data_IF_442976707170
#
_entry.id   IF_442976707170
#
_cell.length_a   1.000
_cell.length_b   1.000
_cell.length_c   1.000
_cell.angle_alpha   90.00
_cell.angle_beta   90.00
_cell.angle_gamma   90.00
#
_symmetry.space_group_name_H-M   'P 1'
#
loop_
_entity.id
_entity.type
_entity.pdbx_description
1 polymer ?
#
# COMPACT_ATOMS: atom_id res chain seq x y z
N UNK A 1 18.32 -19.21 -3.38
CA UNK A 1 18.32 -18.18 -2.60
C UNK A 1 17.63 -16.65 -2.93
N UNK A 2 16.64 -16.27 -2.32
CA UNK A 2 16.02 -15.03 -2.46
C UNK A 2 17.19 -13.82 -1.99
N UNK A 3 17.66 -12.97 -2.60
CA UNK A 3 18.32 -11.93 -1.74
C UNK A 3 16.77 -11.20 -1.18
N UNK A 4 16.76 -10.95 0.62
CA UNK A 4 15.40 -10.27 0.90
C UNK A 4 15.80 -9.30 0.33
N UNK A 5 14.70 -8.78 -0.28
CA UNK A 5 14.81 -7.21 -1.29
C UNK A 5 15.11 -6.04 0.22
N UNK A 6 16.15 -5.43 0.60
CA UNK A 6 16.00 -4.82 1.10
C UNK A 6 15.42 -3.69 0.98
N UNK A 7 13.92 -3.70 1.36
CA UNK A 7 12.55 -3.31 0.82
C UNK A 7 12.48 -1.82 1.22
N UNK A 8 12.86 -1.00 1.57
CA UNK A 8 12.23 0.40 2.19
C UNK A 8 11.11 0.50 1.53
N UNK A 9 10.11 0.88 2.41
CA UNK A 9 8.56 1.02 1.74
C UNK A 9 8.39 2.17 0.73
N UNK A 10 7.63 1.61 -0.31
CA UNK A 10 7.81 2.65 -1.32
C UNK A 10 7.49 4.16 -0.81
N UNK A 11 7.86 5.46 -1.30
CA UNK A 11 7.89 6.82 -1.01
C UNK A 11 6.42 7.03 -0.37
N UNK A 12 6.77 6.24 0.98
CA UNK A 12 5.32 7.41 2.30
C UNK A 12 6.28 8.51 2.11
N UNK A 13 5.55 9.52 2.01
CA UNK A 13 5.50 10.97 2.80
C UNK A 13 6.48 11.04 4.00
N UNK A 14 7.32 11.45 4.20
CA UNK A 14 8.38 11.21 5.30
C UNK A 14 8.59 12.37 5.56
N UNK A 15 8.67 13.53 7.20
CA UNK A 15 9.42 14.28 7.26
C UNK A 15 10.45 13.95 8.02
N UNK A 16 11.46 14.93 8.22
CA UNK A 16 12.60 14.51 9.54
C UNK A 16 12.65 13.87 10.29
N UNK A 17 11.51 13.51 10.88
CA UNK A 17 11.40 12.44 12.23
C UNK A 17 10.56 11.19 11.81
N UNK A 18 10.34 11.00 10.69
CA UNK A 18 9.61 9.84 10.33
C UNK A 18 8.19 9.34 9.16
N UNK A 19 7.74 8.88 8.13
CA UNK A 19 6.46 8.44 7.61
C UNK A 19 5.15 9.37 8.23
N UNK A 20 4.82 10.83 7.56
CA UNK A 20 4.20 11.31 8.00
C UNK A 20 2.64 10.99 7.58
N UNK A 21 1.57 10.75 8.44
CA UNK A 21 0.11 10.18 8.67
C UNK A 21 -0.59 11.62 8.76
N UNK A 22 -1.37 11.82 8.15
CA UNK A 22 -2.49 12.60 8.12
C UNK A 22 -3.74 12.21 8.93
N UNK A 23 -3.95 10.97 9.31
CA UNK A 23 -4.81 10.48 10.22
C UNK A 23 -4.04 9.25 10.49
N UNK A 24 -4.85 8.76 11.42
CA UNK A 24 -4.02 7.40 12.33
C UNK A 24 -4.67 6.44 11.80
N UNK A 25 -5.44 6.21 10.87
CA UNK A 25 -5.81 5.05 9.70
C UNK A 25 -4.83 4.62 8.81
N UNK A 26 -3.95 6.01 8.48
CA UNK A 26 -3.18 5.60 7.52
C UNK A 26 -1.44 4.92 7.76
N UNK A 27 -1.26 5.08 9.27
CA UNK A 27 -0.13 4.70 10.12
C UNK A 27 -0.90 2.92 10.54
N UNK A 28 -2.00 2.86 10.11
CA UNK A 28 -2.58 1.68 10.78
C UNK A 28 -2.59 0.86 9.12
N UNK A 29 -2.90 1.27 8.49
CA UNK A 29 -2.95 0.27 7.28
C UNK A 29 -0.87 0.12 6.82
N UNK A 30 -0.08 1.36 7.33
CA UNK A 30 1.16 0.99 6.88
C UNK A 30 1.59 -0.10 7.81
N UNK A 31 1.56 0.21 8.73
CA UNK A 31 1.82 -1.11 9.92
C UNK A 31 1.10 -2.42 9.38
N UNK A 32 -0.20 -2.92 8.45
CA UNK A 32 -0.38 -4.02 8.49
C UNK A 32 0.19 -4.28 7.07
N UNK A 33 0.63 -3.71 6.07
CA UNK A 33 1.60 -4.23 5.02
C UNK A 33 2.60 -4.24 5.67
N UNK A 34 3.66 -3.10 6.41
CA UNK A 34 4.98 -3.75 6.71
C UNK A 34 4.90 -5.64 7.48
N UNK A 35 3.58 -5.90 8.45
CA UNK A 35 3.67 -6.86 9.33
C UNK A 35 3.54 -8.07 7.89
N UNK A 36 2.25 -7.69 7.11
CA UNK A 36 2.40 -8.98 5.98
C UNK A 36 3.67 -8.69 5.18
N UNK A 37 4.49 -7.92 4.84
CA UNK A 37 5.65 -8.34 4.03
C UNK A 37 7.23 -8.73 4.94
N UNK A 38 7.11 -8.70 6.24
CA UNK A 38 7.72 -8.99 7.16
C UNK A 38 7.46 -10.96 7.64
N UNK A 39 6.31 -11.09 6.96
CA UNK A 39 5.65 -12.29 7.02
C UNK A 39 6.35 -13.28 5.69
N UNK A 40 6.50 -12.12 4.66
CA UNK A 40 6.98 -12.41 3.53
C UNK A 40 5.68 -13.07 2.25
N UNK A 41 4.66 -11.98 2.47
CA UNK A 41 3.36 -12.31 2.09
C UNK A 41 3.37 -11.74 0.75
N UNK A 42 4.26 -10.52 0.36
CA UNK A 42 4.68 -10.01 -0.72
C UNK A 42 5.83 -9.08 -0.53
N UNK A 43 6.33 -8.94 -1.21
CA UNK A 43 7.39 -8.04 -1.65
C UNK A 43 7.04 -6.26 -1.76
N UNK A 44 8.07 -5.46 -1.01
CA UNK A 44 7.62 -3.80 -1.70
C UNK A 44 7.75 -3.71 -3.28
N UNK A 45 8.47 -4.41 -4.05
CA UNK A 45 8.61 -4.21 -5.27
C UNK A 45 7.21 -4.57 -5.82
N UNK A 46 6.53 -5.67 -5.63
CA UNK A 46 5.46 -6.45 -5.80
C UNK A 46 4.29 -5.01 -5.42
N UNK A 47 4.43 -4.90 -4.28
CA UNK A 47 3.42 -3.57 -4.02
C UNK A 47 3.28 -2.48 -5.14
N UNK A 48 4.78 -1.99 -5.03
CA UNK A 48 5.22 -0.58 -6.23
C UNK A 48 4.39 -0.41 -7.34
N UNK A 49 5.04 -1.98 -7.87
CA UNK A 49 4.22 -2.08 -8.71
C UNK A 49 2.85 -2.00 -9.37
N UNK A 50 1.69 -2.31 -8.20
CA UNK A 50 0.43 -2.56 -8.01
C UNK A 50 0.61 -0.89 -7.64
N UNK A 51 0.53 -0.67 -7.19
CA UNK A 51 0.47 1.15 -6.66
C UNK A 51 0.63 1.90 -8.07
N UNK A 52 1.82 1.83 -8.63
CA UNK A 52 2.05 2.52 -9.93
C UNK A 52 1.08 2.20 -11.05
N UNK A 53 0.54 1.18 -11.15
CA UNK A 53 -0.26 1.00 -11.59
C UNK A 53 -1.81 1.32 -11.60
N UNK A 54 -2.32 1.43 -10.13
CA UNK A 54 -3.64 2.47 -9.97
C UNK A 54 -2.88 3.44 -9.81
N UNK A 55 -2.16 4.19 -9.78
CA UNK A 55 -1.93 5.60 -9.59
C UNK A 55 -1.88 6.24 -11.44
N UNK A 56 -1.36 5.27 -12.32
CA UNK A 56 -1.28 5.40 -13.62
C UNK A 56 -3.06 5.56 -14.31
N UNK A 57 -3.43 4.44 -13.90
CA UNK A 57 -4.82 3.80 -14.43
C UNK A 57 -5.93 5.35 -14.22
N UNK A 58 -6.05 5.99 -12.82
CA UNK A 58 -6.23 6.93 -12.13
C UNK A 58 -6.01 7.80 -12.98
N UNK A 59 -4.84 8.25 -13.10
CA UNK A 59 -4.17 9.03 -13.69
C UNK A 59 -4.88 9.73 -15.28
N UNK A 60 -5.08 8.66 -16.08
CA UNK A 60 -5.78 8.17 -17.41
C UNK A 60 -6.70 8.71 -17.46
N UNK A 61 -8.10 8.45 -15.94
CA UNK A 61 -9.04 8.62 -15.66
C UNK A 61 -9.59 10.06 -15.74
N UNK A 62 -8.22 11.08 -15.44
CA UNK A 62 -8.14 12.17 -14.96
C UNK A 62 -8.52 12.75 -13.71
N UNK A 63 -8.20 11.77 -12.85
CA UNK A 63 -8.13 12.01 -11.38
C UNK A 63 -7.02 12.63 -10.52
N UNK A 64 -7.01 14.23 -10.88
CA UNK A 64 -5.79 14.55 -10.06
C UNK A 64 -5.17 14.64 -8.62
N UNK A 65 -4.37 14.04 -8.69
CA UNK A 65 -3.81 13.23 -7.71
C UNK A 65 -3.20 14.90 -6.83
N UNK A 66 -4.30 15.22 -5.78
CA UNK A 66 -3.67 16.32 -5.05
C UNK A 66 -2.77 15.79 -4.04
N UNK A 67 -2.13 14.80 -3.86
CA UNK A 67 -1.29 13.95 -2.80
C UNK A 67 -2.35 13.63 -1.41
N UNK A 68 -3.34 14.26 -0.95
CA UNK A 68 -4.44 14.02 -0.58
C UNK A 68 -5.04 12.31 -0.70
N UNK A 69 -4.63 11.78 -2.27
CA UNK A 69 -5.56 10.49 -2.14
C UNK A 69 -4.09 9.62 -2.37
N UNK A 70 -3.32 9.68 -2.08
CA UNK A 70 -1.92 9.25 -2.00
C UNK A 70 -2.05 7.88 -1.49
N UNK A 71 -2.38 8.08 0.29
CA UNK A 71 -2.61 6.89 1.17
C UNK A 71 -3.87 6.24 0.64
N UNK A 72 -5.00 6.43 0.11
CA UNK A 72 -6.29 6.01 -0.67
C UNK A 72 -5.61 4.75 -1.89
N UNK A 73 -5.29 5.22 -3.12
CA UNK A 73 -4.23 4.32 -4.00
C UNK A 73 -3.30 3.57 -2.95
N UNK A 74 -2.74 4.00 -2.28
CA UNK A 74 -1.76 3.17 -1.50
C UNK A 74 -2.45 1.58 -0.64
N UNK A 75 -3.73 2.02 -0.32
CA UNK A 75 -4.86 1.37 0.60
C UNK A 75 -5.33 0.40 -0.02
N UNK A 76 -6.10 0.75 -1.72
CA UNK A 76 -6.28 0.18 -2.80
C UNK A 76 -5.51 -1.03 -2.96
N UNK A 77 -4.25 -0.38 -3.27
CA UNK A 77 -3.08 -1.56 -3.48
C UNK A 77 -3.01 -2.57 -2.44
N UNK A 78 -2.79 -2.19 -1.60
CA UNK A 78 -2.82 -3.24 -0.47
C UNK A 78 -3.87 -4.42 -0.41
N UNK A 79 -5.12 -3.93 -0.35
CA UNK A 79 -6.23 -4.36 -0.44
C UNK A 79 -6.15 -5.35 -1.65
N UNK A 80 -5.63 -5.07 -3.22
CA UNK A 80 -5.45 -5.92 -3.97
C UNK A 80 -4.84 -7.12 -3.68
N UNK A 81 -3.93 -6.79 -3.01
CA UNK A 81 -2.31 -7.78 -2.82
C UNK A 81 -3.39 -8.40 -1.78
N UNK A 82 -3.63 -7.95 -0.71
CA UNK A 82 -3.86 -9.29 0.58
C UNK A 82 -5.45 -10.30 -0.29
N UNK A 83 -6.02 -9.41 -1.16
CA UNK A 83 -7.41 -10.30 -1.56
C UNK A 83 -6.75 -11.16 -2.69
N UNK A 84 -5.95 -10.75 -3.47
CA UNK A 84 -5.28 -11.08 -4.15
C UNK A 84 -4.38 -13.00 -3.82
N UNK A 85 -4.09 -12.97 -2.55
CA UNK A 85 -3.17 -13.83 -1.76
C UNK A 85 -4.38 -14.56 -0.60
N UNK A 86 -5.73 -14.13 -0.90
CA UNK A 86 -6.47 -14.79 -0.14
C UNK A 86 -6.39 -14.77 1.44
N UNK A 87 -5.84 -13.45 1.98
CA UNK A 87 -5.04 -13.31 3.46
C UNK A 87 -6.71 -13.01 4.10
N UNK A 88 -7.40 -12.06 2.88
CA UNK A 88 -8.44 -11.81 3.96
C UNK A 88 -9.79 -12.04 3.18
N UNK A 89 -10.60 -12.91 3.70
CA UNK A 89 -11.84 -12.88 2.81
C UNK A 89 -12.48 -11.56 2.49
N UNK A 90 -13.02 -11.61 1.33
CA UNK A 90 -13.26 -10.39 0.23
C UNK A 90 -14.57 -9.80 1.18
N UNK A 91 -15.55 -10.64 2.12
CA UNK A 91 -16.39 -10.63 3.34
C UNK A 91 -16.26 -10.01 4.06
N UNK A 92 -15.30 -9.48 4.97
CA UNK A 92 -14.62 -9.12 5.95
C UNK A 92 -14.15 -7.44 5.37
N UNK A 93 -13.43 -7.52 4.43
CA UNK A 93 -13.05 -6.18 3.72
C UNK A 93 -14.40 -5.02 3.37
N UNK A 94 -15.59 -5.83 3.41
CA UNK A 94 -16.85 -5.80 2.96
C UNK A 94 -17.55 -5.14 4.13
N UNK A 95 -17.28 -5.38 5.02
CA UNK A 95 -17.91 -5.30 6.30
C UNK A 95 -17.96 -3.66 7.26
N UNK A 96 -17.41 -2.93 6.60
CA UNK A 96 -16.82 -2.22 7.04
C UNK A 96 -18.28 -0.57 6.59
#
# INVERSE_FOLDING_TARGET
MSVPDSGSPPSVPCDEEGPVFSAPWEAQAFAIAVVLHERGQFTWKEFTAQLAGEIAAAKERGEADDGRRYYEYWLTALERIVAQKGLVLADELAKR
#
